data_IF_530572750842
#
_entry.id   IF_530572750842
#
_cell.length_a   1.000
_cell.length_b   1.000
_cell.length_c   1.000
_cell.angle_alpha   90.00
_cell.angle_beta   90.00
_cell.angle_gamma   90.00
#
_symmetry.space_group_name_H-M   'P 1'
#
loop_
_entity.id
_entity.type
_entity.pdbx_description
1 polymer ?
#
# COMPACT_ATOMS: atom_id res chain seq x y z
N UNK A 1 19.58 -17.59 11.79
CA UNK A 1 17.81 -18.17 11.87
C UNK A 1 17.47 -17.67 13.20
N UNK A 2 17.07 -16.12 13.07
CA UNK A 2 16.66 -15.55 14.35
C UNK A 2 15.45 -16.23 14.36
N UNK A 3 14.85 -16.86 15.44
CA UNK A 3 14.08 -17.46 15.87
C UNK A 3 12.99 -16.20 16.21
N UNK A 4 12.35 -16.14 15.11
CA UNK A 4 11.53 -14.39 15.25
C UNK A 4 10.60 -15.37 16.28
N UNK A 5 10.56 -14.51 17.74
CA UNK A 5 9.33 -14.43 18.76
C UNK A 5 8.01 -13.66 18.29
N UNK A 6 7.95 -12.85 17.42
CA UNK A 6 6.94 -12.46 16.78
C UNK A 6 5.96 -13.34 16.48
N UNK A 7 4.18 -13.19 17.29
CA UNK A 7 3.30 -13.82 16.52
C UNK A 7 3.18 -13.74 14.96
N UNK A 8 3.51 -12.51 14.44
CA UNK A 8 3.58 -11.85 12.82
C UNK A 8 4.37 -12.94 12.18
N UNK A 9 5.31 -13.58 12.64
CA UNK A 9 6.34 -14.08 12.27
C UNK A 9 5.94 -15.59 11.61
N UNK A 10 4.83 -15.77 13.00
CA UNK A 10 4.22 -17.38 13.05
C UNK A 10 3.30 -17.42 12.17
N UNK A 11 3.10 -16.59 11.40
CA UNK A 11 1.46 -16.61 10.83
C UNK A 11 1.98 -17.62 9.69
N UNK A 12 0.68 -18.77 9.65
CA UNK A 12 1.22 -19.58 8.05
C UNK A 12 0.82 -18.81 6.94
N UNK A 13 1.75 -19.07 5.88
CA UNK A 13 1.73 -18.16 4.58
C UNK A 13 0.79 -17.88 3.91
N UNK A 14 0.03 -18.70 3.73
CA UNK A 14 -1.47 -19.19 3.09
C UNK A 14 -2.59 -18.39 4.05
N UNK A 15 -2.18 -18.38 5.30
CA UNK A 15 -3.17 -17.03 5.59
C UNK A 15 -3.15 -15.80 5.51
N UNK A 16 -1.58 -15.80 5.87
CA UNK A 16 -1.08 -14.37 5.47
C UNK A 16 -0.97 -13.43 3.74
N UNK A 17 -1.11 -14.69 2.89
CA UNK A 17 -1.33 -14.27 1.41
C UNK A 17 -2.85 -14.04 1.52
N UNK A 18 -3.91 -14.87 2.17
CA UNK A 18 -5.02 -14.62 2.16
C UNK A 18 -5.76 -13.40 2.55
N UNK A 19 -5.21 -13.30 3.63
CA UNK A 19 -5.34 -11.91 4.57
C UNK A 19 -4.98 -10.27 3.28
N UNK A 20 -3.81 -10.70 2.55
CA UNK A 20 -2.84 -9.38 1.81
C UNK A 20 -4.13 -9.00 0.64
N UNK A 21 -4.70 -10.62 0.35
CA UNK A 21 -5.24 -10.49 -1.01
C UNK A 21 -6.28 -9.74 -0.86
N UNK A 22 -7.27 -10.28 0.52
CA UNK A 22 -8.27 -9.18 0.70
C UNK A 22 -8.39 -8.07 0.86
N UNK A 23 -7.19 -7.43 2.12
CA UNK A 23 -7.15 -6.04 1.81
C UNK A 23 -6.99 -5.26 0.76
N UNK A 24 -5.75 -6.22 -0.72
CA UNK A 24 -5.94 -5.71 -1.78
C UNK A 24 -7.24 -5.51 -2.49
N UNK A 25 -8.00 -5.98 -2.48
CA UNK A 25 -9.31 -6.05 -2.72
C UNK A 25 -10.37 -5.40 -2.29
N UNK A 26 -10.29 -4.81 -0.87
CA UNK A 26 -10.91 -4.19 0.01
C UNK A 26 -10.62 -2.91 -0.36
N UNK A 27 -9.16 -2.31 -0.51
CA UNK A 27 -8.82 -1.13 -0.76
C UNK A 27 -9.22 -0.61 -2.58
N UNK A 28 -9.01 -1.73 -3.57
CA UNK A 28 -9.59 -1.43 -4.68
C UNK A 28 -11.10 -1.38 -5.04
N UNK A 29 -12.13 -1.25 -3.60
CA UNK A 29 -13.64 -1.11 -3.56
C UNK A 29 -13.81 0.45 -3.06
N UNK A 30 -12.59 0.35 -2.24
CA UNK A 30 -13.06 2.19 -1.49
C UNK A 30 -11.62 2.84 -2.23
N UNK A 31 -12.31 3.00 -3.65
CA UNK A 31 -11.71 4.14 -4.33
C UNK A 31 -11.99 6.37 -3.77
N UNK A 32 -13.22 6.14 -2.71
CA UNK A 32 -13.03 7.15 -1.60
C UNK A 32 -11.62 7.35 -0.97
N UNK A 33 -11.16 6.35 -0.28
CA UNK A 33 -10.09 5.98 0.16
C UNK A 33 -8.56 6.26 -0.65
N UNK A 34 -8.61 7.87 -0.78
CA UNK A 34 -7.78 8.12 -2.16
C UNK A 34 -6.03 7.92 -0.78
N UNK A 35 -4.90 7.45 -2.00
CA UNK A 35 -3.62 7.27 -1.38
C UNK A 35 -3.05 8.58 -0.45
N UNK A 36 -3.29 9.40 -1.04
CA UNK A 36 -3.07 10.84 -0.09
C UNK A 36 -3.29 10.80 1.27
N UNK A 37 -4.28 10.45 1.43
CA UNK A 37 -5.52 10.46 2.96
C UNK A 37 -4.47 9.33 3.71
N UNK A 38 -4.62 8.16 2.94
CA UNK A 38 -3.58 6.83 3.31
C UNK A 38 -2.65 7.21 4.19
N UNK A 39 -1.50 7.82 3.32
CA UNK A 39 -0.15 8.03 3.43
C UNK A 39 -0.36 9.44 4.42
N UNK A 40 -1.19 10.43 4.47
CA UNK A 40 -1.30 11.24 5.78
C UNK A 40 -1.75 10.16 7.25
N UNK A 41 -2.61 9.33 7.04
CA UNK A 41 -2.98 8.80 8.10
C UNK A 41 -2.15 7.64 8.79
N UNK A 42 -1.54 6.60 8.08
CA UNK A 42 -1.15 5.71 8.60
C UNK A 42 -0.14 5.48 7.79
N UNK A 43 0.97 6.37 7.07
CA UNK A 43 2.48 6.59 6.31
C UNK A 43 2.24 5.49 5.25
N UNK A 44 1.21 4.62 4.94
CA UNK A 44 1.29 3.87 3.69
C UNK A 44 0.24 4.09 3.00
N UNK A 45 0.16 3.48 1.41
CA UNK A 45 -0.79 3.85 1.08
C UNK A 45 -0.57 2.26 0.10
N UNK A 46 -1.38 2.07 -1.25
CA UNK A 46 -1.72 1.29 -2.39
C UNK A 46 -0.18 1.27 -3.27
N UNK A 47 0.32 2.06 -3.49
CA UNK A 47 1.80 2.36 -3.81
C UNK A 47 2.88 1.48 -2.91
N UNK A 48 2.80 1.73 -1.76
CA UNK A 48 3.57 0.75 -0.73
C UNK A 48 3.58 -0.26 -1.15
N UNK A 49 1.91 -1.18 -0.96
CA UNK A 49 1.98 -2.35 -1.17
C UNK A 49 2.56 -2.90 -2.07
N UNK A 50 2.72 -2.11 -3.34
CA UNK A 50 3.14 -2.68 -4.42
C UNK A 50 4.82 -2.62 -4.31
N UNK A 51 5.45 -1.58 -3.88
CA UNK A 51 6.34 -1.76 -3.79
C UNK A 51 6.96 -2.76 -2.60
N UNK A 52 6.01 -2.90 -1.76
CA UNK A 52 6.48 -4.40 -0.69
C UNK A 52 6.26 -5.32 -1.35
N UNK A 53 5.57 -5.78 -2.36
CA UNK A 53 5.73 -7.14 -2.73
C UNK A 53 6.84 -7.15 -3.82
N UNK A 54 7.19 -5.78 -4.47
CA UNK A 54 8.34 -6.42 -5.32
C UNK A 54 10.22 -6.35 -4.34
N UNK A 55 9.70 -5.89 -3.27
CA UNK A 55 10.89 -6.23 -2.34
C UNK A 55 10.80 -7.64 -1.76
N UNK A 56 9.52 -8.17 -1.42
CA UNK A 56 9.58 -9.29 -1.06
C UNK A 56 9.74 -10.46 -2.45
N UNK A 57 10.59 -10.00 -3.77
CA UNK A 57 10.98 -10.82 -4.97
C UNK A 57 9.77 -11.05 -6.26
N UNK A 58 8.41 -10.52 -6.42
CA UNK A 58 7.60 -9.90 -6.96
C UNK A 58 8.65 -9.59 -8.99
N UNK A 59 8.55 -10.72 -9.41
CA UNK A 59 9.37 -10.41 -10.91
C UNK A 59 8.94 -9.21 -11.78
N UNK A 60 7.93 -8.70 -11.67
CA UNK A 60 7.84 -7.40 -12.85
C UNK A 60 7.62 -6.01 -12.14
N UNK A 61 7.70 -5.12 -13.25
CA UNK A 61 8.14 -3.99 -12.66
C UNK A 61 7.55 -3.14 -12.05
N UNK A 62 7.76 -2.21 -11.43
CA UNK A 62 6.98 -1.33 -10.76
C UNK A 62 5.55 -0.88 -11.48
N UNK A 63 5.56 -0.93 -12.72
CA UNK A 63 4.63 -0.41 -13.43
C UNK A 63 3.12 -1.80 -13.08
N UNK A 64 3.56 -2.92 -13.61
CA UNK A 64 3.23 -4.28 -13.13
C UNK A 64 2.83 -4.37 -11.92
N UNK A 65 3.75 -4.33 -10.78
CA UNK A 65 3.40 -4.51 -9.39
C UNK A 65 1.94 -3.36 -8.96
N UNK A 66 2.12 -2.11 -9.62
CA UNK A 66 0.83 -1.12 -9.22
C UNK A 66 -0.30 -1.62 -10.14
N UNK A 67 0.16 -2.22 -10.98
CA UNK A 67 -1.18 -2.60 -11.95
C UNK A 67 -1.65 -3.90 -10.68
N UNK A 68 -1.00 -4.54 -10.52
CA UNK A 68 -1.23 -5.94 -9.19
C UNK A 68 -1.88 -5.29 -8.09
N UNK A 69 -1.97 -4.28 -7.60
CA UNK A 69 -2.47 -3.65 -6.44
C UNK A 69 -3.72 -2.84 -6.66
N UNK A 70 -3.51 -2.28 -7.66
CA UNK A 70 -5.02 -1.10 -7.65
C UNK A 70 -6.07 -1.81 -8.79
N UNK A 71 -5.62 -3.41 -9.49
CA UNK A 71 -6.80 -3.97 -10.16
C UNK A 71 -6.47 -3.24 -11.80
N UNK A 72 -6.36 -2.57 -12.18
CA UNK A 72 -5.66 -1.66 -13.72
C UNK A 72 -4.94 -0.82 -13.97
N UNK A 73 -4.26 -0.47 -14.75
CA UNK A 73 -3.30 0.35 -15.61
C UNK A 73 -3.07 1.97 -14.13
N UNK A 74 -2.23 2.17 -13.53
CA UNK A 74 -1.73 3.00 -12.72
C UNK A 74 -2.71 4.53 -13.68
N UNK A 75 -2.50 4.79 -15.16
CA UNK A 75 -2.69 5.63 -15.60
C UNK A 75 -4.40 5.91 -15.57
N UNK A 76 -5.15 5.07 -15.76
CA UNK A 76 -6.26 4.45 -15.85
C UNK A 76 -6.76 4.96 -14.65
N UNK A 77 -6.19 4.11 -13.27
CA UNK A 77 -6.95 4.62 -12.17
C UNK A 77 -6.83 5.96 -11.43
N UNK A 78 -5.58 6.84 -12.04
CA UNK A 78 -5.58 8.80 -11.97
C UNK A 78 -6.81 8.96 -12.27
N UNK A 79 -7.07 8.75 -13.99
CA UNK A 79 -8.12 9.20 -15.03
C UNK A 79 -9.53 8.82 -14.03
N UNK A 80 -9.61 7.78 -13.46
CA UNK A 80 -11.36 7.48 -12.85
C UNK A 80 -11.38 8.16 -11.54
N UNK A 81 -10.79 7.92 -10.66
CA UNK A 81 -10.37 7.71 -9.45
C UNK A 81 -9.79 9.23 -8.61
N UNK A 82 -8.45 9.48 -9.35
CA UNK A 82 -7.89 10.27 -8.66
C UNK A 82 -7.78 11.53 -8.27
N UNK A 83 -8.37 12.54 -6.89
CA UNK A 83 -8.61 13.48 -6.74
C UNK A 83 -7.74 14.51 -6.71
N UNK A 84 -7.65 15.53 -6.81
CA UNK A 84 -6.21 16.59 -6.31
C UNK A 84 -6.32 16.61 -4.86
N UNK A 85 -5.20 16.88 -4.66
CA UNK A 85 -4.84 16.90 -3.31
C UNK A 85 -4.52 18.17 -2.62
N UNK A 86 -5.32 18.28 -1.40
CA UNK A 86 -5.61 19.85 -0.93
C UNK A 86 -4.04 19.81 0.24
N UNK A 87 -4.20 21.20 0.39
CA UNK A 87 -2.80 21.76 1.08
C UNK A 87 -2.46 21.07 2.13
N UNK A 88 -3.55 20.63 2.63
CA UNK A 88 -3.87 20.00 4.43
C UNK A 88 -3.39 18.36 4.56
N UNK A 89 -3.54 18.07 3.64
CA UNK A 89 -3.89 17.09 3.20
C UNK A 89 -1.82 16.26 2.97
N UNK A 90 -1.39 16.99 2.22
CA UNK A 90 0.02 17.18 1.86
C UNK A 90 0.80 17.38 3.34
N UNK A 91 0.05 18.35 3.60
CA UNK A 91 1.43 18.34 5.12
C UNK A 91 0.78 17.13 6.06
N UNK A 92 -0.62 16.53 6.45
CA UNK A 92 -0.65 15.26 7.01
C UNK A 92 0.16 14.35 6.26
N UNK A 93 0.55 14.00 5.01
CA UNK A 93 1.40 13.29 4.29
C UNK A 93 3.13 13.74 4.48
N UNK A 94 2.82 15.19 4.67
CA UNK A 94 4.56 14.93 5.15
C UNK A 94 4.96 14.76 6.61
N UNK A 95 4.34 14.77 7.16
CA UNK A 95 4.15 14.89 9.08
C UNK A 95 3.97 13.51 8.93
N UNK A 96 3.49 12.23 8.50
CA UNK A 96 3.36 11.02 8.45
C UNK A 96 4.53 10.54 7.72
N UNK A 97 5.22 11.12 7.07
CA UNK A 97 6.64 10.55 6.31
C UNK A 97 7.49 10.52 7.56
N UNK A 98 8.11 11.84 8.21
CA UNK A 98 8.61 12.06 9.22
C UNK A 98 8.95 11.41 10.12
N UNK A 99 7.49 10.66 11.03
CA UNK A 99 6.84 9.30 11.47
C UNK A 99 7.55 8.15 10.90
N UNK A 100 7.62 7.75 9.94
CA UNK A 100 7.76 6.88 9.32
C UNK A 100 9.24 6.56 9.54
N UNK A 101 9.96 7.28 9.78
CA UNK A 101 11.62 7.75 9.70
C UNK A 101 12.26 7.23 11.02
N UNK A 102 11.37 7.54 12.06
CA UNK A 102 11.81 6.66 13.37
C UNK A 102 11.28 5.64 14.22
N UNK A 103 10.95 4.43 12.92
CA UNK A 103 10.07 3.63 13.19
C UNK A 103 10.81 2.66 12.62
#
# INVERSE_FOLDING_TARGET
MTDSTDPLDLLPDDVAAQAFRRLVRHLRRRHDAQNIDLMGLSGFCRNCLADWIRDAGYSGDKEAAREVIHGMPMGEWKQRFQTEATPEQLERMAASLERNKQV
#
